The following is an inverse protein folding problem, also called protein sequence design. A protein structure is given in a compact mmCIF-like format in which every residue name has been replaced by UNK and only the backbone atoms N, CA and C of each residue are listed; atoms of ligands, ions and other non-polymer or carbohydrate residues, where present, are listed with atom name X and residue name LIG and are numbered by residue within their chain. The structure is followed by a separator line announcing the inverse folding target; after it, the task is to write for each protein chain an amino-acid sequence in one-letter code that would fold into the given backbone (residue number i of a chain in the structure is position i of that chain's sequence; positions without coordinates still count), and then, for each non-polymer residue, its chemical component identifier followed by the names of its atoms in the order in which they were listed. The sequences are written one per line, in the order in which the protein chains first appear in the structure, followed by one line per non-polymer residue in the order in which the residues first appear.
data_IF_266611669725
#
_entry.id   IF_266611669725
#
_cell.length_a   1.000
_cell.length_b   1.000
_cell.length_c   1.000
_cell.angle_alpha   90.00
_cell.angle_beta   90.00
_cell.angle_gamma   90.00
#
_symmetry.space_group_name_H-M   'P 1'
#
loop_
_entity.id
_entity.type
_entity.pdbx_description
1 polymer ?
#
# COMPACT_ATOMS: atom_id res chain seq x y z
N UNK A 1 17.99 -46.34 -21.13
CA UNK A 1 19.06 -44.83 -20.67
C UNK A 1 18.47 -43.65 -21.21
N UNK A 2 17.97 -42.66 -20.00
CA UNK A 2 18.14 -41.56 -19.22
C UNK A 2 19.00 -40.58 -20.01
N UNK A 3 18.76 -39.98 -19.37
CA UNK A 3 17.79 -38.82 -18.59
C UNK A 3 17.61 -37.85 -19.57
N UNK A 4 16.27 -36.78 -19.69
CA UNK A 4 16.48 -35.25 -19.02
C UNK A 4 15.68 -34.44 -18.93
N UNK A 5 14.71 -34.57 -18.93
CA UNK A 5 13.64 -33.49 -18.94
C UNK A 5 14.08 -32.20 -17.65
N UNK A 6 13.95 -30.76 -18.22
CA UNK A 6 14.38 -29.73 -17.66
C UNK A 6 13.00 -29.16 -18.19
N UNK A 7 12.29 -27.94 -16.79
CA UNK A 7 11.17 -27.76 -16.97
C UNK A 7 11.13 -26.46 -17.93
N UNK A 8 9.89 -26.00 -18.48
CA UNK A 8 9.81 -24.46 -18.99
C UNK A 8 10.07 -23.21 -17.96
N UNK A 9 10.38 -22.40 -18.24
CA UNK A 9 9.98 -20.56 -18.26
C UNK A 9 9.27 -20.66 -17.13
N UNK A 10 9.60 -19.97 -15.86
CA UNK A 10 9.21 -18.86 -14.76
C UNK A 10 9.60 -18.08 -15.77
N UNK A 11 8.80 -17.26 -16.86
CA UNK A 11 8.82 -16.02 -16.79
C UNK A 11 8.27 -14.79 -15.45
N UNK A 12 9.65 -14.85 -14.96
CA UNK A 12 9.65 -13.63 -13.82
C UNK A 12 9.82 -12.65 -14.45
N UNK A 13 9.15 -11.51 -14.81
CA UNK A 13 9.58 -9.96 -14.54
C UNK A 13 10.59 -9.74 -14.28
N UNK A 14 11.54 -9.01 -15.57
CA UNK A 14 12.87 -8.12 -15.22
C UNK A 14 12.28 -7.52 -13.83
N UNK A 15 13.61 -7.94 -12.79
CA UNK A 15 13.71 -7.13 -11.91
C UNK A 15 14.45 -6.17 -11.80
N UNK A 16 13.88 -4.73 -12.17
CA UNK A 16 14.48 -3.89 -12.12
C UNK A 16 15.52 -4.17 -11.38
N UNK A 17 16.81 -3.92 -11.83
CA UNK A 17 17.98 -4.12 -10.60
C UNK A 17 17.72 -2.62 -10.08
N UNK A 18 17.20 -2.07 -8.98
CA UNK A 18 17.30 -0.86 -7.97
C UNK A 18 18.73 -0.86 -8.29
N UNK A 19 19.09 0.47 -8.75
CA UNK A 19 20.73 0.94 -8.65
C UNK A 19 20.67 0.77 -6.77
N UNK A 20 22.15 0.20 -6.96
CA UNK A 20 22.75 -0.46 -5.83
C UNK A 20 22.64 0.93 -4.98
N UNK A 21 22.42 0.60 -3.61
CA UNK A 21 21.91 1.94 -2.19
C UNK A 21 23.72 2.44 -2.32
N UNK A 22 23.87 3.47 -1.35
CA UNK A 22 24.88 4.04 -1.68
C UNK A 22 25.47 4.09 -0.45
N UNK A 23 25.44 2.74 -0.17
CA UNK A 23 26.51 2.02 1.31
C UNK A 23 27.84 1.60 0.86
N UNK A 24 27.98 1.64 -0.45
CA UNK A 24 29.60 0.28 -0.86
C UNK A 24 30.18 1.93 -2.04
N UNK A 25 29.97 3.21 -1.65
CA UNK A 25 31.02 3.91 -2.73
C UNK A 25 32.41 4.58 -2.19
N UNK A 26 32.56 3.67 -1.09
CA UNK A 26 34.04 4.29 -0.81
C UNK A 26 35.28 4.15 -1.61
N UNK A 27 36.00 5.18 -1.81
CA UNK A 27 37.01 4.94 -3.31
C UNK A 27 38.26 4.49 -2.18
N UNK A 28 39.26 3.74 -2.70
CA UNK A 28 40.52 3.07 -2.34
C UNK A 28 41.46 4.62 -2.05
N UNK A 29 41.23 5.89 -2.13
CA UNK A 29 41.78 6.78 -2.15
C UNK A 29 41.47 7.63 -1.02
N UNK A 30 40.22 7.62 -0.23
CA UNK A 30 39.73 8.05 0.67
C UNK A 30 39.72 7.31 1.75
N UNK A 31 39.85 5.84 1.74
CA UNK A 31 40.16 4.89 2.79
C UNK A 31 42.01 5.03 2.93
N UNK A 32 42.91 5.54 2.10
CA UNK A 32 44.36 6.14 2.63
C UNK A 32 44.41 7.29 2.91
N UNK A 33 43.19 8.30 3.07
CA UNK A 33 43.79 9.26 2.94
C UNK A 33 43.28 9.49 5.01
N UNK A 34 42.59 8.61 5.20
CA UNK A 34 41.71 8.34 6.71
C UNK A 34 41.85 6.46 6.95
N UNK A 35 42.82 6.27 7.95
CA UNK A 35 43.08 5.27 8.22
C UNK A 35 42.37 4.55 9.43
N UNK A 36 41.95 5.32 10.09
CA UNK A 36 40.54 5.32 11.32
C UNK A 36 39.59 4.50 10.80
N UNK A 37 38.92 5.15 9.54
CA UNK A 37 37.99 4.33 8.82
C UNK A 37 38.28 3.05 7.86
N UNK A 38 39.08 3.37 7.71
CA UNK A 38 39.65 1.61 7.08
C UNK A 38 39.87 0.87 8.01
N UNK A 39 40.01 1.26 9.23
CA UNK A 39 40.01 -0.08 10.37
C UNK A 39 38.93 -0.13 10.37
N UNK A 40 37.71 0.52 10.82
CA UNK A 40 36.61 0.52 11.16
C UNK A 40 35.72 -0.58 10.26
N UNK A 41 35.50 0.07 8.80
CA UNK A 41 34.95 -0.90 7.82
C UNK A 41 35.62 -2.40 7.50
N UNK A 42 37.11 -1.88 7.97
CA UNK A 42 37.47 -3.77 7.64
C UNK A 42 37.00 -4.49 8.92
N UNK A 43 36.93 -3.96 10.11
CA UNK A 43 36.20 -4.74 11.50
C UNK A 43 34.91 -4.74 11.26
N UNK A 44 34.25 -4.27 10.63
CA UNK A 44 32.60 -4.59 10.55
C UNK A 44 32.67 -5.29 9.29
N UNK A 45 32.95 -5.31 8.19
CA UNK A 45 33.28 -6.13 7.36
C UNK A 45 33.70 -7.55 7.44
N UNK A 46 34.30 -7.48 8.95
CA UNK A 46 34.62 -9.22 9.20
C UNK A 46 33.42 -9.94 9.82
N UNK A 47 32.74 -8.28 10.83
CA UNK A 47 31.71 -8.94 11.42
C UNK A 47 30.53 -9.21 10.74
N UNK A 48 29.98 -8.50 9.56
CA UNK A 48 28.94 -8.16 8.87
C UNK A 48 28.68 -9.03 7.22
N UNK A 49 27.77 -10.05 7.33
CA UNK A 49 27.92 -10.76 5.21
C UNK A 49 27.71 -9.59 4.51
N UNK A 50 27.79 -9.91 3.55
CA UNK A 50 27.50 -9.07 2.42
C UNK A 50 26.55 -8.41 2.10
N UNK A 51 25.40 -8.99 3.04
CA UNK A 51 23.78 -8.37 2.79
C UNK A 51 23.92 -7.27 4.43
N UNK A 52 24.75 -7.07 4.79
CA UNK A 52 24.84 -6.07 5.92
C UNK A 52 24.42 -6.54 7.07
N UNK A 53 23.94 -8.21 7.37
CA UNK A 53 23.53 -8.42 8.13
C UNK A 53 24.78 -9.52 9.14
N UNK A 54 24.73 -9.60 10.56
CA UNK A 54 25.74 -9.72 11.22
C UNK A 54 25.23 -11.41 11.48
N UNK A 55 26.07 -12.54 11.75
CA UNK A 55 25.59 -13.61 11.82
C UNK A 55 24.31 -13.96 12.42
N UNK A 56 24.18 -13.73 14.25
CA UNK A 56 22.84 -13.70 14.37
C UNK A 56 21.58 -13.22 14.17
N UNK A 57 21.44 -12.12 13.45
CA UNK A 57 20.56 -11.50 12.42
C UNK A 57 20.51 -12.71 11.48
N UNK A 58 20.82 -12.93 10.53
CA UNK A 58 20.91 -13.79 9.20
C UNK A 58 20.35 -14.94 9.88
N UNK A 59 20.96 -15.67 11.23
CA UNK A 59 20.33 -16.88 11.93
C UNK A 59 18.38 -16.30 12.07
N UNK A 60 17.98 -15.42 12.55
CA UNK A 60 17.18 -14.87 13.13
C UNK A 60 15.76 -14.81 11.85
N UNK A 61 16.57 -14.45 10.84
CA UNK A 61 15.67 -13.88 9.95
C UNK A 61 15.51 -15.08 9.14
N UNK A 62 16.20 -16.29 8.83
CA UNK A 62 15.85 -17.51 8.50
C UNK A 62 15.18 -18.10 8.64
N UNK A 63 14.97 -18.00 10.57
CA UNK A 63 14.42 -18.57 11.41
C UNK A 63 12.79 -18.06 10.94
N UNK A 64 13.01 -16.93 11.05
CA UNK A 64 11.29 -16.02 10.56
C UNK A 64 11.04 -16.54 9.19
N UNK A 65 11.44 -16.29 8.49
CA UNK A 65 11.42 -16.70 7.04
C UNK A 65 10.65 -18.61 7.38
N UNK A 66 11.26 -19.13 7.57
CA UNK A 66 10.90 -20.72 7.80
C UNK A 66 9.77 -21.06 8.82
N UNK A 67 9.65 -20.15 10.23
CA UNK A 67 8.42 -20.10 10.66
C UNK A 67 7.01 -19.45 9.44
N UNK A 68 7.84 -18.72 8.83
CA UNK A 68 6.39 -17.67 8.00
C UNK A 68 5.98 -19.11 7.01
N UNK A 69 7.01 -19.25 6.16
CA UNK A 69 6.85 -20.67 5.58
C UNK A 69 5.85 -21.84 5.77
N UNK A 70 5.88 -22.15 7.24
CA UNK A 70 4.97 -23.19 7.53
C UNK A 70 3.69 -22.66 8.01
N UNK A 71 3.46 -21.43 8.33
CA UNK A 71 2.19 -21.04 8.47
C UNK A 71 1.52 -20.88 7.76
N UNK A 72 2.28 -19.97 6.66
CA UNK A 72 1.48 -20.10 5.30
C UNK A 72 0.97 -21.52 4.72
N UNK A 73 2.08 -22.81 4.60
CA UNK A 73 1.52 -23.83 4.34
C UNK A 73 0.61 -24.78 4.82
N UNK A 74 0.34 -24.30 6.73
CA UNK A 74 -0.25 -24.80 7.56
C UNK A 74 -1.79 -23.60 6.96
N UNK A 75 -1.78 -23.19 6.85
CA UNK A 75 -3.13 -21.98 6.83
C UNK A 75 -3.50 -22.92 5.20
N UNK A 76 -2.72 -22.85 4.21
CA UNK A 76 -3.42 -23.18 2.54
C UNK A 76 -3.54 -24.55 2.97
N UNK A 77 -3.22 -25.38 3.66
CA UNK A 77 -4.10 -26.68 4.17
C UNK A 77 -5.85 -26.69 4.59
N UNK A 78 -5.35 -26.13 5.80
CA UNK A 78 -6.77 -25.62 6.28
C UNK A 78 -8.10 -24.84 5.23
N UNK A 79 -7.89 -23.79 4.46
CA UNK A 79 -8.49 -23.10 3.30
C UNK A 79 -8.62 -24.24 2.40
N UNK A 80 -7.84 -24.66 1.95
CA UNK A 80 -8.37 -25.92 0.77
C UNK A 80 -9.22 -27.00 1.66
N UNK A 81 -9.49 -27.63 2.87
CA UNK A 81 -10.24 -28.59 3.43
C UNK A 81 -11.14 -27.69 3.60
N UNK A 82 -11.25 -26.54 3.97
CA UNK A 82 -12.60 -25.89 4.30
C UNK A 82 -13.20 -25.49 2.94
N UNK A 83 -12.47 -25.55 1.58
CA UNK A 83 -13.17 -25.10 0.49
C UNK A 83 -13.99 -26.19 0.08
N UNK A 84 -13.23 -27.50 0.40
CA UNK A 84 -13.52 -28.84 -0.25
C UNK A 84 -14.91 -29.56 0.40
N UNK A 85 -14.91 -29.28 2.07
CA UNK A 85 -16.55 -29.50 2.54
C UNK A 85 -17.59 -28.05 2.33
N UNK A 86 -17.28 -27.32 1.90
CA UNK A 86 -18.48 -26.58 1.15
C UNK A 86 -18.66 -26.87 -0.19
N UNK A 87 -17.51 -26.82 -0.93
CA UNK A 87 -18.32 -27.76 -1.69
C UNK A 87 -19.09 -29.29 -2.10
N UNK A 88 -18.72 -29.70 -0.81
CA UNK A 88 -19.81 -31.36 -0.45
C UNK A 88 -21.01 -30.95 -0.53
N UNK A 89 -21.00 -29.86 0.11
CA UNK A 89 -22.23 -29.15 0.85
C UNK A 89 -23.34 -28.28 -0.40
N UNK A 90 -22.33 -27.84 -1.64
CA UNK A 90 -23.13 -27.19 -2.44
C UNK A 90 -23.75 -28.38 -3.54
N UNK A 91 -22.81 -29.88 -3.19
CA UNK A 91 -22.88 -30.65 -4.12
C UNK A 91 -22.80 -32.14 -3.79
N UNK A 92 -24.03 -32.93 -2.73
CA UNK A 92 -23.63 -33.90 -2.11
C UNK A 92 -24.33 -34.98 -3.06
N UNK A 93 -23.87 -35.19 -3.93
CA UNK A 93 -24.25 -36.18 -5.12
C UNK A 93 -24.38 -37.55 -4.31
N UNK A 94 -22.82 -37.72 -3.42
CA UNK A 94 -22.52 -38.95 -2.67
C UNK A 94 -22.48 -39.50 -1.13
N UNK A 95 -23.51 -38.29 -0.86
CA UNK A 95 -23.70 -38.20 0.68
C UNK A 95 -24.93 -38.59 0.79
N UNK A 96 -24.82 -39.63 1.69
CA UNK A 96 -26.45 -39.91 2.87
C UNK A 96 -26.57 -38.69 3.75
N UNK A 97 -28.14 -38.24 3.36
CA UNK A 97 -28.64 -37.33 4.02
C UNK A 97 -28.76 -37.16 5.51
N UNK A 98 -28.08 -38.40 6.05
CA UNK A 98 -28.25 -38.26 8.00
C UNK A 98 -26.55 -37.99 8.04
N UNK A 99 -25.65 -37.92 6.90
CA UNK A 99 -24.18 -37.45 7.35
C UNK A 99 -24.30 -36.00 6.61
N UNK A 100 -24.95 -35.60 5.66
CA UNK A 100 -25.02 -34.19 5.87
C UNK A 100 -25.54 -33.43 6.89
N UNK A 101 -26.92 -33.50 7.57
CA UNK A 101 -27.28 -33.33 8.57
C UNK A 101 -26.33 -33.07 9.62
N UNK A 102 -25.41 -34.40 9.63
CA UNK A 102 -24.90 -34.28 10.68
C UNK A 102 -23.50 -33.24 10.63
N UNK A 103 -23.32 -33.41 9.50
CA UNK A 103 -22.15 -32.47 9.04
C UNK A 103 -22.67 -30.72 9.24
N UNK A 104 -23.79 -30.43 8.80
CA UNK A 104 -24.42 -29.28 9.51
C UNK A 104 -24.33 -28.86 11.22
N UNK A 105 -25.01 -29.83 11.68
CA UNK A 105 -25.34 -29.57 12.96
C UNK A 105 -23.48 -29.78 13.99
N UNK A 106 -22.39 -30.35 13.02
CA UNK A 106 -21.49 -30.34 13.53
C UNK A 106 -20.76 -29.18 13.19
N UNK A 107 -20.89 -28.37 12.19
CA UNK A 107 -20.39 -27.16 11.49
C UNK A 107 -20.67 -25.67 12.75
N UNK A 108 -22.26 -26.01 12.46
CA UNK A 108 -23.60 -24.80 13.01
C UNK A 108 -22.78 -25.21 15.15
N UNK A 109 -22.40 -26.20 15.37
CA UNK A 109 -22.29 -26.46 17.20
C UNK A 109 -20.93 -26.09 17.57
N UNK A 110 -19.76 -25.78 16.06
CA UNK A 110 -18.72 -25.37 16.18
C UNK A 110 -18.36 -24.04 16.09
N UNK A 111 -19.08 -23.59 15.06
CA UNK A 111 -19.44 -22.04 15.59
C UNK A 111 -19.63 -21.29 16.82
N UNK A 112 -21.25 -22.08 17.30
CA UNK A 112 -21.69 -21.70 18.70
C UNK A 112 -20.46 -21.64 19.64
N UNK A 113 -19.43 -22.71 19.69
CA UNK A 113 -18.52 -22.98 20.40
C UNK A 113 -17.05 -21.51 20.09
N UNK A 114 -17.04 -20.93 19.11
CA UNK A 114 -16.26 -20.04 19.02
C UNK A 114 -16.77 -18.59 19.55
N UNK A 115 -18.34 -18.89 19.33
CA UNK A 115 -19.17 -17.64 19.99
C UNK A 115 -18.95 -17.54 21.43
N UNK A 116 -19.51 -16.48 22.02
CA UNK A 116 -19.36 -15.96 23.68
C UNK A 116 -19.42 -17.18 24.41
N UNK A 117 -18.33 -17.25 25.45
CA UNK A 117 -18.57 -18.13 26.41
C UNK A 117 -19.42 -18.80 27.23
N UNK A 118 -20.81 -17.68 27.44
CA UNK A 118 -21.66 -17.74 27.86
C UNK A 118 -22.60 -19.10 27.70
N UNK A 119 -22.36 -19.13 26.63
CA UNK A 119 -23.54 -20.74 25.31
C UNK A 119 -22.86 -21.63 25.86
N UNK A 120 -21.38 -21.80 26.27
CA UNK A 120 -21.13 -23.11 26.43
C UNK A 120 -21.59 -24.15 27.13
N UNK A 121 -22.52 -23.61 28.46
CA UNK A 121 -23.23 -25.08 29.32
C UNK A 121 -24.63 -25.05 28.89
N UNK A 122 -25.12 -24.59 27.62
CA UNK A 122 -25.94 -24.80 26.65
C UNK A 122 -26.20 -25.80 25.58
N UNK A 123 -25.04 -25.92 25.41
CA UNK A 123 -24.15 -26.21 23.83
C UNK A 123 -24.18 -28.11 24.80
N UNK A 124 -25.05 -28.94 23.49
CA UNK A 124 -24.81 -30.43 23.61
C UNK A 124 -23.23 -30.72 24.10
N UNK A 125 -22.90 -31.78 24.48
CA UNK A 125 -21.15 -32.37 24.79
C UNK A 125 -20.66 -32.60 23.21
N UNK A 126 -19.25 -32.12 23.59
CA UNK A 126 -18.53 -32.57 21.74
C UNK A 126 -19.35 -33.98 21.48
N UNK A 127 -19.69 -33.93 20.30
CA UNK A 127 -20.07 -35.57 19.71
C UNK A 127 -18.71 -35.84 19.35
N UNK A 128 -17.86 -37.27 19.38
CA UNK A 128 -17.15 -37.69 18.43
C UNK A 128 -17.41 -37.54 17.11
N UNK A 129 -15.92 -36.70 16.12
CA UNK A 129 -16.25 -36.55 15.07
C UNK A 129 -15.87 -37.80 14.22
N UNK A 130 -15.13 -39.20 14.66
CA UNK A 130 -14.78 -40.20 14.29
C UNK A 130 -15.64 -40.52 12.97
N UNK A 131 -16.65 -41.02 13.40
CA UNK A 131 -17.98 -41.72 12.23
C UNK A 131 -17.90 -40.94 11.39
N UNK A 132 -18.38 -39.18 11.40
CA UNK A 132 -18.48 -38.33 10.46
C UNK A 132 -16.99 -38.09 9.95
N UNK A 133 -16.00 -37.94 10.44
CA UNK A 133 -14.84 -37.65 9.62
C UNK A 133 -14.53 -39.21 8.85
N UNK A 134 -14.75 -40.42 8.90
CA UNK A 134 -14.87 -41.63 8.47
C UNK A 134 -15.94 -41.41 7.11
N UNK A 135 -16.39 -40.94 6.97
CA UNK A 135 -17.14 -40.91 6.13
C UNK A 135 -17.05 -39.35 4.76
N UNK A 136 -16.65 -38.44 5.60
CA UNK A 136 -16.39 -37.63 4.54
C UNK A 136 -15.13 -37.31 4.19
N UNK A 137 -13.70 -37.82 4.94
CA UNK A 137 -12.63 -37.76 5.00
C UNK A 137 -12.20 -38.66 3.35
N UNK A 138 -12.74 -39.64 2.70
CA UNK A 138 -12.23 -40.29 1.15
C UNK A 138 -12.80 -39.92 0.35
N UNK A 139 -14.24 -39.08 0.70
CA UNK A 139 -15.05 -38.10 -0.86
C UNK A 139 -14.15 -37.00 -0.40
N UNK A 140 -13.56 -36.12 0.18
CA UNK A 140 -12.78 -34.86 0.07
C UNK A 140 -11.90 -35.15 -0.53
N UNK A 141 -10.90 -36.51 -0.31
CA UNK A 141 -10.05 -36.67 -1.02
C UNK A 141 -10.12 -37.03 -2.46
N UNK A 142 -11.36 -37.69 -2.69
CA UNK A 142 -11.81 -38.40 -3.84
C UNK A 142 -11.56 -37.24 -4.94
N UNK A 143 -12.72 -35.60 -4.48
CA UNK A 143 -12.87 -34.42 -4.57
C UNK A 143 -11.87 -33.62 -4.74
N UNK A 144 -10.37 -33.56 -4.04
CA UNK A 144 -10.03 -32.88 -4.25
C UNK A 144 -8.78 -33.77 -5.10
N UNK A 145 -8.43 -34.87 -5.46
CA UNK A 145 -7.64 -35.37 -6.20
C UNK A 145 -8.03 -35.17 -7.64
N UNK A 146 -9.57 -35.41 -7.71
CA UNK A 146 -9.85 -34.80 -9.08
C UNK A 146 -9.91 -33.17 -9.66
N UNK A 147 -10.16 -32.44 -8.73
CA UNK A 147 -9.66 -31.22 -8.69
C UNK A 147 -7.85 -31.26 -9.39
N UNK A 148 -7.28 -31.57 -8.48
CA UNK A 148 -5.76 -31.38 -8.60
C UNK A 148 -5.42 -32.19 -10.27
N UNK A 149 -6.35 -32.96 -10.31
CA UNK A 149 -6.22 -33.30 -12.09
C UNK A 149 -6.48 -32.53 -13.07
N UNK A 150 -7.80 -31.95 -12.73
CA UNK A 150 -8.48 -30.78 -13.69
C UNK A 150 -7.29 -29.62 -14.19
N UNK A 151 -6.50 -29.46 -12.76
CA UNK A 151 -5.89 -28.27 -12.53
C UNK A 151 -4.40 -28.57 -13.29
N UNK A 152 -3.97 -29.66 -12.84
CA UNK A 152 -2.60 -30.15 -13.85
C UNK A 152 -3.12 -30.14 -15.13
N UNK A 153 -3.96 -30.97 -15.88
CA UNK A 153 -4.66 -30.64 -17.11
C UNK A 153 -4.80 -29.30 -17.69
N UNK A 154 -5.03 -28.46 -16.65
CA UNK A 154 -5.39 -26.66 -17.34
C UNK A 154 -3.80 -26.55 -17.66
N UNK A 155 -3.01 -26.21 -16.58
CA UNK A 155 -1.58 -26.00 -16.58
C UNK A 155 -1.13 -26.86 -17.93
N UNK A 156 -0.84 -27.93 -17.95
CA UNK A 156 -0.28 -29.29 -19.00
C UNK A 156 -0.61 -28.46 -20.53
N UNK A 157 -2.31 -27.70 -20.88
CA UNK A 157 -2.24 -27.89 -22.18
C UNK A 157 -3.21 -28.85 -22.82
N UNK A 158 -3.92 -29.67 -21.99
CA UNK A 158 -4.30 -30.65 -22.93
C UNK A 158 -6.08 -31.51 -22.33
N UNK A 159 -6.93 -30.72 -22.96
CA UNK A 159 -8.14 -31.08 -23.42
C UNK A 159 -9.17 -29.86 -22.51
N UNK A 160 -10.31 -29.84 -23.80
CA UNK A 160 -11.48 -28.65 -23.40
C UNK A 160 -12.28 -29.58 -22.17
N UNK A 161 -12.72 -28.61 -21.09
CA UNK A 161 -13.76 -29.09 -20.10
C UNK A 161 -14.92 -29.51 -21.21
N UNK A 162 -15.19 -30.96 -20.87
CA UNK A 162 -16.88 -31.69 -20.71
C UNK A 162 -18.21 -30.64 -20.12
N UNK A 163 -19.35 -30.22 -20.33
CA UNK A 163 -19.86 -30.12 -19.81
C UNK A 163 -20.58 -30.33 -18.98
N UNK A 164 -21.28 -30.26 -17.39
CA UNK A 164 -21.55 -30.83 -16.51
C UNK A 164 -22.97 -31.40 -16.86
N UNK A 165 -23.20 -32.69 -17.32
CA UNK A 165 -24.58 -33.25 -17.25
C UNK A 165 -25.91 -33.26 -16.15
N UNK A 166 -26.57 -32.38 -15.91
CA UNK A 166 -27.68 -32.70 -15.08
C UNK A 166 -28.82 -33.49 -15.25
N UNK A 167 -29.02 -34.94 -14.98
CA UNK A 167 -30.12 -35.45 -14.89
C UNK A 167 -31.24 -35.19 -13.84
N UNK A 168 -32.50 -35.07 -14.34
CA UNK A 168 -33.72 -34.48 -13.59
C UNK A 168 -34.06 -35.67 -12.84
N UNK A 169 -34.46 -35.12 -11.72
CA UNK A 169 -35.00 -36.92 -10.85
C UNK A 169 -36.69 -36.26 -10.90
N UNK A 170 -37.42 -37.72 -10.65
CA UNK A 170 -39.04 -37.98 -10.62
C UNK A 170 -39.12 -37.23 -9.39
N UNK A 171 -40.25 -36.64 -9.45
CA UNK A 171 -41.32 -36.16 -8.10
C UNK A 171 -42.35 -37.65 -8.03
N UNK A 172 -42.48 -38.15 -6.87
CA UNK A 172 -43.57 -39.12 -6.21
C UNK A 172 -43.68 -38.83 -4.45
N UNK A 173 -44.71 -39.21 -3.81
CA UNK A 173 -45.28 -38.94 -2.70
C UNK A 173 -45.85 -37.73 -1.99
N UNK A 174 -47.10 -37.47 -2.00
CA UNK A 174 -47.85 -36.15 -1.67
C UNK A 174 -49.19 -36.59 -0.18
N UNK A 175 -48.79 -37.46 0.51
CA UNK A 175 -49.85 -36.98 1.74
C UNK A 175 -48.87 -36.57 2.96
N UNK A 176 -47.55 -36.97 3.41
CA UNK A 176 -47.32 -36.03 4.74
C UNK A 176 -46.19 -34.83 4.30
N UNK A 177 -46.37 -34.25 3.12
CA UNK A 177 -45.71 -33.66 2.71
C UNK A 177 -46.33 -31.85 3.36
N UNK A 178 -47.80 -32.26 3.28
CA UNK A 178 -48.40 -30.93 4.04
C UNK A 178 -48.32 -30.64 5.74
N UNK A 179 -48.50 -31.83 6.87
CA UNK A 179 -48.36 -31.52 7.65
C UNK A 179 -46.95 -31.19 7.94
N UNK A 180 -45.85 -31.79 7.29
CA UNK A 180 -44.34 -31.44 7.82
C UNK A 180 -43.79 -30.16 7.04
N UNK A 181 -44.46 -29.44 5.93
CA UNK A 181 -44.40 -28.37 5.59
C UNK A 181 -44.79 -26.75 6.66
N UNK A 182 -46.11 -27.59 7.42
CA UNK A 182 -46.52 -26.88 8.07
C UNK A 182 -45.59 -26.50 9.34
N UNK A 183 -45.22 -27.39 9.73
CA UNK A 183 -44.09 -27.84 10.85
C UNK A 183 -42.75 -26.76 10.54
N UNK A 184 -42.77 -27.46 9.18
CA UNK A 184 -40.89 -26.57 8.84
C UNK A 184 -41.64 -25.14 8.44
N UNK A 185 -42.65 -24.94 8.49
CA UNK A 185 -43.02 -23.67 7.90
C UNK A 185 -42.79 -22.67 9.33
N UNK A 186 -43.45 -23.09 10.33
CA UNK A 186 -43.64 -22.71 11.95
C UNK A 186 -41.88 -22.80 12.18
N UNK A 187 -40.88 -23.06 12.32
CA UNK A 187 -40.10 -23.70 12.32
C UNK A 187 -39.24 -22.62 11.64
N UNK A 188 -39.29 -22.70 10.36
CA UNK A 188 -38.98 -21.62 10.04
C UNK A 188 -38.90 -19.70 10.08
N UNK A 189 -40.46 -19.69 10.93
CA UNK A 189 -40.66 -18.36 11.53
C UNK A 189 -39.84 -17.93 12.54
N UNK A 190 -39.76 -19.35 13.38
CA UNK A 190 -39.06 -18.79 14.73
C UNK A 190 -37.83 -19.13 14.34
N UNK A 191 -37.17 -19.55 13.56
CA UNK A 191 -35.48 -19.41 13.28
C UNK A 191 -35.55 -18.34 12.10
N UNK A 192 -35.99 -17.56 11.57
CA UNK A 192 -36.17 -16.18 11.14
C UNK A 192 -36.48 -15.40 11.81
N UNK A 193 -37.29 -15.18 13.17
CA UNK A 193 -37.71 -14.29 14.24
C UNK A 193 -36.26 -14.26 14.94
N UNK A 194 -35.79 -15.40 15.36
CA UNK A 194 -34.53 -15.42 16.01
C UNK A 194 -33.26 -14.73 15.70
N UNK A 195 -32.94 -15.65 14.09
CA UNK A 195 -31.62 -14.54 13.12
C UNK A 195 -31.82 -13.17 13.20
N UNK A 196 -33.45 -12.60 12.94
CA UNK A 196 -33.59 -11.47 12.50
C UNK A 196 -32.78 -10.78 14.07
N UNK A 197 -33.22 -11.43 15.29
CA UNK A 197 -33.12 -10.94 16.66
C UNK A 197 -32.01 -11.07 17.12
N UNK A 198 -30.94 -11.96 16.44
CA UNK A 198 -29.70 -11.87 17.31
C UNK A 198 -28.24 -11.52 15.91
N UNK A 199 -28.65 -12.10 15.00
CA UNK A 199 -27.58 -11.91 13.55
C UNK A 199 -27.73 -10.31 13.27
N UNK A 200 -29.18 -9.83 13.39
CA UNK A 200 -28.62 -8.38 12.53
C UNK A 200 -28.34 -6.88 13.67
N UNK A 201 -28.66 -7.57 14.90
CA UNK A 201 -28.00 -7.10 15.98
C UNK A 201 -26.25 -7.57 16.61
N UNK A 202 -25.81 -8.57 16.21
CA UNK A 202 -24.76 -9.08 16.32
C UNK A 202 -23.65 -8.50 14.74
N UNK A 203 -24.14 -8.54 13.73
CA UNK A 203 -24.03 -7.59 12.59
C UNK A 203 -23.82 -6.34 12.44
N UNK A 204 -24.96 -5.45 12.33
CA UNK A 204 -24.51 -4.13 13.22
C UNK A 204 -23.70 -3.56 14.03
N UNK A 205 -23.03 -4.54 15.23
CA UNK A 205 -22.08 -4.34 15.81
C UNK A 205 -20.55 -4.89 15.85
N UNK A 206 -20.83 -5.92 15.22
CA UNK A 206 -19.33 -6.18 14.08
C UNK A 206 -19.04 -5.02 12.98
N UNK A 207 -19.87 -4.18 12.28
CA UNK A 207 -19.99 -3.29 10.97
C UNK A 207 -19.76 -1.80 12.10
N UNK A 208 -20.53 -1.78 13.30
CA UNK A 208 -19.50 -0.36 14.34
C UNK A 208 -18.74 -0.80 15.02
N UNK A 209 -17.83 -2.23 15.57
CA UNK A 209 -16.61 -2.15 15.30
C UNK A 209 -15.57 -2.10 14.12
N UNK A 210 -15.97 -2.62 12.70
CA UNK A 210 -15.42 -2.64 11.62
C UNK A 210 -15.20 -0.68 11.22
N UNK A 211 -16.57 -0.60 11.63
CA UNK A 211 -15.91 1.24 11.22
C UNK A 211 -15.08 2.09 12.20
N UNK A 212 -15.25 1.56 13.43
CA UNK A 212 -14.15 2.37 14.34
C UNK A 212 -12.58 1.84 14.35
N UNK A 213 -12.45 0.26 13.81
CA UNK A 213 -11.81 0.37 13.47
C UNK A 213 -10.79 1.40 12.06
N UNK A 214 -11.54 1.29 10.94
CA UNK A 214 -11.55 1.83 9.87
C UNK A 214 -10.93 3.39 10.18
N UNK A 215 -12.07 3.93 11.15
CA UNK A 215 -11.41 5.51 11.49
C UNK A 215 -10.61 5.45 12.30
N UNK A 216 -9.77 4.42 13.26
CA UNK A 216 -8.82 4.85 14.14
C UNK A 216 -7.34 4.29 12.84
N UNK A 217 -7.44 3.56 11.92
CA UNK A 217 -6.77 3.25 11.20
C UNK A 217 -6.66 4.27 10.13
N UNK A 218 -7.41 5.16 9.29
CA UNK A 218 -7.67 6.07 8.39
C UNK A 218 -6.72 7.14 9.11
N UNK A 219 -7.10 7.56 10.86
CA UNK A 219 -6.53 8.90 11.08
C UNK A 219 -5.11 8.50 11.34
N UNK A 220 -4.95 7.20 12.09
CA UNK A 220 -2.96 6.74 11.76
C UNK A 220 -2.36 7.12 10.55
N UNK A 221 -3.23 7.01 9.50
CA UNK A 221 -3.15 6.91 7.79
C UNK A 221 -2.70 8.76 7.39
N UNK A 222 -3.69 9.23 8.24
CA UNK A 222 -3.31 10.96 7.79
C UNK A 222 -2.05 10.87 8.49
N UNK A 223 -2.10 10.94 10.00
CA UNK A 223 -0.79 11.35 11.01
C UNK A 223 0.29 10.53 10.14
N UNK A 224 0.40 9.46 9.15
CA UNK A 224 1.68 9.04 9.08
C UNK A 224 1.93 9.88 7.84
N UNK A 225 1.26 10.16 6.81
CA UNK A 225 0.90 10.86 5.40
C UNK A 225 1.71 12.58 5.84
N UNK A 226 1.09 13.09 7.24
CA UNK A 226 1.58 14.37 7.40
C UNK A 226 3.04 14.19 8.48
N UNK A 227 3.38 13.22 8.80
CA UNK A 227 4.85 13.08 9.20
C UNK A 227 5.91 12.43 8.05
N UNK A 228 5.53 12.23 7.09
CA UNK A 228 6.22 11.92 5.96
C UNK A 228 6.63 13.39 4.95
N UNK A 229 5.43 13.86 4.94
CA UNK A 229 5.60 15.63 4.16
C UNK A 229 6.30 16.53 5.18
N UNK A 230 5.96 16.19 6.55
CA UNK A 230 6.95 17.04 7.46
C UNK A 230 8.59 16.91 6.91
N UNK A 231 9.02 15.37 6.91
CA UNK A 231 9.97 15.03 6.97
C UNK A 231 10.85 15.46 5.17
N UNK A 232 9.94 15.26 4.77
CA UNK A 232 10.50 15.89 3.11
C UNK A 232 10.68 17.58 3.36
N UNK A 233 9.62 18.26 4.04
CA UNK A 233 9.90 20.01 3.89
C UNK A 233 11.22 19.62 5.19
N UNK A 234 11.62 19.55 6.17
CA UNK A 234 12.85 19.44 6.75
C UNK A 234 14.02 18.83 5.62
N UNK A 235 14.02 18.06 4.97
CA UNK A 235 15.00 17.46 3.93
C UNK A 235 14.99 18.30 3.05
N UNK A 236 14.11 19.09 2.59
CA UNK A 236 14.37 19.86 1.31
C UNK A 236 14.31 21.45 1.36
N UNK A 237 14.17 22.24 2.88
CA UNK A 237 14.41 22.69 3.92
C UNK A 237 14.88 22.60 5.21
N UNK A 238 16.33 22.91 4.92
CA UNK A 238 17.32 22.22 5.98
C UNK A 238 16.98 24.10 7.14
N UNK A 239 17.13 23.93 8.45
CA UNK A 239 17.21 25.59 9.00
C UNK A 239 18.47 26.61 8.19
N UNK A 240 19.51 25.95 7.75
CA UNK A 240 20.33 27.24 7.22
C UNK A 240 19.81 27.32 5.72
N UNK A 241 19.12 26.96 5.33
CA UNK A 241 18.48 27.00 3.89
C UNK A 241 17.40 28.31 4.22
N UNK A 242 16.72 27.78 4.99
CA UNK A 242 15.43 28.94 5.53
C UNK A 242 16.32 30.11 6.22
N UNK A 243 17.54 29.97 7.04
CA UNK A 243 17.89 31.48 7.29
C UNK A 243 18.52 32.24 6.34
N UNK A 244 19.09 31.48 5.38
CA UNK A 244 19.65 32.24 4.09
C UNK A 244 18.58 32.84 3.34
N UNK A 245 16.89 32.04 3.20
CA UNK A 245 15.99 32.56 2.34
C UNK A 245 15.76 33.79 3.30
N UNK A 246 16.02 34.26 4.89
CA UNK A 246 15.34 35.02 5.25
C UNK A 246 16.21 36.46 5.39
N UNK A 247 17.63 36.00 5.22
CA UNK A 247 18.53 36.91 5.13
C UNK A 247 18.42 37.94 3.45
N UNK A 248 18.32 36.61 2.68
CA UNK A 248 18.08 37.36 1.42
C UNK A 248 16.89 37.94 1.22
N UNK A 249 15.58 37.64 2.05
CA UNK A 249 14.31 38.35 1.90
C UNK A 249 14.44 39.33 2.64
N UNK A 250 15.35 39.92 3.65
CA UNK A 250 15.53 40.89 4.66
C UNK A 250 15.96 42.30 3.68
N UNK A 251 17.48 41.58 2.51
CA UNK A 251 17.81 42.56 2.07
C UNK A 251 17.13 42.69 1.08
N UNK A 252 16.67 42.52 0.40
CA UNK A 252 15.54 42.78 -1.31
C UNK A 252 14.69 43.42 -0.52
N UNK A 253 13.71 43.49 0.58
CA UNK A 253 12.72 44.25 1.31
C UNK A 253 13.40 45.53 1.93
N UNK A 254 14.49 45.33 2.05
CA UNK A 254 15.50 46.93 2.59
C UNK A 254 16.13 47.84 1.40
N UNK A 255 16.31 46.95 0.26
CA UNK A 255 16.73 47.39 -0.66
C UNK A 255 15.63 48.41 -1.45
N UNK A 256 14.68 47.65 -1.47
CA UNK A 256 12.76 47.98 -1.99
C UNK A 256 12.47 49.38 -1.04
N UNK A 257 12.64 49.19 -0.02
CA UNK A 257 12.27 50.39 0.50
C UNK A 257 13.27 51.73 0.25
N UNK A 258 14.74 51.17 0.30
CA UNK A 258 15.34 52.34 -0.18
C UNK A 258 15.33 52.75 -1.29
N UNK A 259 15.05 52.28 -2.67
CA UNK A 259 14.50 52.82 -3.81
C UNK A 259 13.72 52.85 -3.70
N UNK A 260 11.70 52.77 -3.01
CA UNK A 260 10.95 52.84 -2.87
C UNK A 260 10.96 55.19 -2.06
N UNK A 261 12.01 55.02 -1.57
CA UNK A 261 12.28 55.98 -0.26
C UNK A 261 13.01 57.33 -1.47
N UNK A 262 14.02 56.88 -2.27
CA UNK A 262 14.29 57.33 -3.30
C UNK A 262 13.56 57.92 -4.56
N UNK A 263 12.68 56.96 -4.99
CA UNK A 263 11.80 57.28 -5.74
C UNK A 263 10.67 58.52 -5.52
N UNK A 264 10.02 58.86 -4.49
CA UNK A 264 9.08 59.06 -3.65
C UNK A 264 10.02 60.65 -3.25
N UNK A 265 11.45 61.31 -2.86
CA UNK A 265 12.22 61.73 -2.67
C UNK A 265 12.44 62.48 -4.11
N UNK A 266 12.85 61.89 -5.51
CA UNK A 266 12.71 62.26 -6.59
C UNK A 266 11.42 62.96 -7.36
N UNK A 267 10.34 62.35 -6.84
CA UNK A 267 9.12 62.24 -7.43
C UNK A 267 8.94 63.89 -6.51
N UNK A 268 9.33 64.37 -5.50
CA UNK A 268 8.48 65.16 -4.45
C UNK A 268 9.62 66.34 -4.82
N UNK A 269 10.95 66.28 -5.71
CA UNK A 269 11.87 67.32 -5.98
C UNK A 269 11.13 67.97 -7.48
N UNK A 270 10.82 66.50 -8.27
CA UNK A 270 10.07 67.00 -9.33
C UNK A 270 8.90 67.79 -8.96
N UNK A 271 8.18 67.74 -8.47
CA UNK A 271 7.25 67.96 -8.08
C UNK A 271 7.56 69.74 -8.05
N UNK A 272 8.52 69.93 -7.18
CA UNK A 272 8.75 71.66 -6.75
C UNK A 272 9.37 72.12 -7.52
N UNK A 273 9.79 71.41 -8.73
CA UNK A 273 10.21 72.15 -9.88
C UNK A 273 9.19 72.44 -11.04
N UNK A 274 8.34 71.45 -10.95
CA UNK A 274 6.67 71.76 -11.33
C UNK A 274 6.03 72.90 -11.44
N UNK A 275 6.34 73.79 -9.61
CA UNK A 275 5.88 74.95 -8.98
C UNK A 275 6.40 75.80 -9.57
N UNK A 276 7.82 76.47 -10.33
CA UNK A 276 8.30 77.10 -11.02
C UNK A 276 7.48 77.28 -12.34
N UNK A 277 6.65 76.22 -12.47
CA UNK A 277 5.81 77.11 -14.17
C UNK A 277 6.31 76.41 -15.47
N UNK A 278 4.99 76.48 -16.40
CA UNK A 278 5.86 76.00 -17.86
C UNK A 278 6.75 76.61 -18.56
N UNK A 279 7.01 78.12 -18.13
CA UNK A 279 8.37 78.63 -18.63
C UNK A 279 9.33 77.84 -18.03
N UNK A 280 9.09 77.61 -16.88
CA UNK A 280 10.98 77.00 -16.94
C UNK A 280 11.16 75.55 -17.28
N UNK A 281 10.14 74.43 -17.02
CA UNK A 281 10.57 73.38 -18.02
C UNK A 281 10.36 73.54 -19.75
N UNK A 282 10.19 74.55 -20.20
CA UNK A 282 10.51 75.11 -21.86
C UNK A 282 11.93 75.25 -21.53
N UNK A 283 12.63 76.07 -20.72
CA UNK A 283 13.74 76.44 -20.87
C UNK A 283 15.01 75.47 -20.13
N UNK A 284 14.56 74.78 -19.39
CA UNK A 284 14.98 73.10 -19.18
C UNK A 284 15.11 71.86 -20.22
N UNK A 285 13.86 72.36 -21.04
CA UNK A 285 14.25 71.44 -22.28
C UNK A 285 14.89 71.92 -23.00
N UNK A 286 15.25 73.43 -23.61
CA UNK A 286 16.02 73.97 -24.49
C UNK A 286 17.57 73.47 -23.65
N UNK A 287 17.75 73.39 -22.93
CA UNK A 287 18.99 73.28 -22.16
C UNK A 287 19.37 71.59 -21.84
N UNK A 288 18.67 70.97 -21.50
CA UNK A 288 18.57 69.67 -22.19
C UNK A 288 18.74 68.95 -23.94
N UNK A 289 18.35 69.44 -24.88
CA UNK A 289 18.71 69.55 -26.09
C UNK A 289 19.97 70.39 -26.49
N UNK A 290 20.41 71.11 -25.85
CA UNK A 290 21.81 71.85 -25.93
C UNK A 290 23.10 70.99 -25.56
N UNK A 291 22.86 70.28 -24.17
CA UNK A 291 23.54 69.50 -23.90
C UNK A 291 23.57 68.31 -24.54
N UNK A 292 22.81 67.54 -25.27
CA UNK A 292 22.62 66.25 -26.02
C UNK A 292 23.61 66.60 -27.23
N UNK A 293 22.91 67.66 -27.60
CA UNK A 293 24.22 68.06 -28.91
C UNK A 293 25.57 68.31 -28.66
N UNK A 294 25.95 69.13 -27.48
CA UNK A 294 27.34 69.25 -27.14
C UNK A 294 27.67 67.69 -26.71
N UNK A 295 26.81 66.59 -26.58
CA UNK A 295 27.66 65.45 -26.03
C UNK A 295 27.83 64.62 -27.26
N UNK A 296 27.14 64.84 -28.33
CA UNK A 296 27.03 64.13 -29.53
C UNK A 296 28.02 64.88 -30.40
N UNK A 297 27.97 66.21 -30.43
CA UNK A 297 29.41 66.83 -31.31
C UNK A 297 30.61 66.17 -29.83
N UNK A 298 30.92 66.40 -29.02
CA UNK A 298 31.92 66.01 -28.64
C UNK A 298 32.30 64.50 -28.51
N UNK A 299 31.26 63.25 -28.50
CA UNK A 299 31.54 62.13 -29.26
C UNK A 299 32.05 62.24 -30.71
N UNK A 300 31.70 62.95 -31.77
CA UNK A 300 32.06 62.63 -32.86
C UNK A 300 33.40 63.60 -33.07
N UNK A 301 33.67 64.35 -31.95
CA UNK A 301 34.97 65.00 -32.52
C UNK A 301 36.28 63.75 -31.77
N UNK A 302 35.81 63.10 -30.74
CA UNK A 302 36.66 61.95 -30.16
C UNK A 302 36.59 60.89 -31.20
N UNK A 303 35.64 60.83 -32.40
CA UNK A 303 35.84 59.42 -33.35
C UNK A 303 36.91 60.28 -34.57
N UNK A 304 36.42 61.68 -34.74
CA UNK A 304 37.35 62.46 -35.78
C UNK A 304 38.72 62.60 -35.31
N UNK A 305 38.74 62.41 -33.95
CA UNK A 305 40.69 62.36 -33.39
C UNK A 305 41.20 61.30 -34.03
N UNK A 306 42.75 60.57 -34.93
CA UNK A 306 42.97 59.63 -34.98
C UNK A 306 43.62 59.18 -34.09
N UNK A 307 43.57 58.27 -33.57
CA UNK A 307 44.02 57.42 -32.36
C UNK A 307 45.93 57.56 -33.17
N UNK A 308 46.29 58.59 -32.98
CA UNK A 308 48.10 59.07 -33.45
C UNK A 308 48.56 57.70 -32.46
N UNK A 309 49.23 56.82 -32.95
CA UNK A 309 50.53 55.74 -32.88
C UNK A 309 51.35 56.41 -31.84
#
# INVERSE_FOLDING_TARGET
MALGVGPPGTDLLPVEEEPPLPLNTVTPEELRAHPGLARLLRGLSCALGPDGLNAPLERDLRQAEAALALRRRTWLRWETLWRGVQELRRDPRDLEPPVLQALERALALAELRRGPSAFAPLLPPAQDPSPLRARLLPELERRLAEKTGELSDYHGGGGSPRPPKFPRAPRRAGGSRRAYAEVLGRCGEVLGRLAGQSCAGAQAELDGRRAEYLEVKGAAMLLKIRLEELGVLLDTYPPDKVDAHRRIRAGLEAESERAAAQASGLRAALAAFGELGPEFGALAGEYGRLRERLGHRRWALRQLRPHQP
#
